data_IF_360138636745
#
_entry.id   IF_360138636745
#
_cell.length_a   1.000
_cell.length_b   1.000
_cell.length_c   1.000
_cell.angle_alpha   90.00
_cell.angle_beta   90.00
_cell.angle_gamma   90.00
#
_symmetry.space_group_name_H-M   'P 1'
#
loop_
_entity.id
_entity.type
_entity.pdbx_description
1 polymer ?
#
# COMPACT_ATOMS: atom_id res chain seq x y z
N UNK A 1 6.16 -11.12 15.20
CA UNK A 1 6.40 -9.89 14.20
C UNK A 1 6.14 -10.56 12.93
N UNK A 2 5.70 -9.95 11.87
CA UNK A 2 5.28 -10.53 10.31
C UNK A 2 6.11 -9.90 9.44
N UNK A 3 6.67 -10.42 8.44
CA UNK A 3 7.23 -9.41 7.16
C UNK A 3 6.32 -10.02 6.41
N UNK A 4 5.90 -9.06 5.30
CA UNK A 4 5.62 -9.16 4.09
C UNK A 4 5.88 -8.80 2.94
N UNK A 5 6.38 -9.86 1.85
CA UNK A 5 7.35 -9.22 1.10
C UNK A 5 6.17 -8.97 -0.25
N UNK A 6 7.01 -7.86 -1.02
CA UNK A 6 5.57 -7.08 -1.93
C UNK A 6 6.47 -7.11 -3.37
N UNK A 7 7.65 -7.70 -2.99
CA UNK A 7 8.28 -7.44 -4.68
C UNK A 7 7.73 -7.92 -5.69
N UNK A 8 6.92 -8.36 -6.00
CA UNK A 8 5.97 -8.72 -7.44
C UNK A 8 4.29 -7.99 -7.23
N UNK A 9 3.91 -7.00 -6.40
CA UNK A 9 2.86 -6.13 -5.69
C UNK A 9 3.02 -4.93 -5.08
N UNK A 10 4.59 -4.91 -5.73
CA UNK A 10 5.28 -3.07 -4.82
C UNK A 10 3.87 -1.78 -5.29
N UNK A 11 3.28 -2.14 -6.68
CA UNK A 11 2.15 -1.03 -6.62
C UNK A 11 0.66 -0.90 -5.89
N UNK A 12 0.87 -2.23 -5.08
CA UNK A 12 -0.25 -1.63 -3.97
C UNK A 12 0.22 -1.83 -2.65
N UNK A 13 1.67 -2.31 -2.68
CA UNK A 13 2.36 -2.45 -1.08
C UNK A 13 1.54 -1.18 0.05
N UNK A 14 1.25 0.01 -0.02
CA UNK A 14 0.87 0.88 0.85
C UNK A 14 -0.40 0.41 1.08
N UNK A 15 -1.27 0.19 -0.28
CA UNK A 15 -3.10 0.13 0.27
C UNK A 15 -2.94 -1.30 0.89
N UNK A 16 -2.35 -2.22 0.07
CA UNK A 16 -1.70 -3.39 1.26
C UNK A 16 -1.80 -2.96 2.54
N UNK A 17 -0.84 -2.91 3.48
CA UNK A 17 -0.13 -2.62 4.33
C UNK A 17 -1.18 -2.08 5.34
N UNK A 18 -2.19 -0.79 4.53
CA UNK A 18 -2.93 -0.04 5.22
C UNK A 18 -4.06 -1.04 5.49
N UNK A 19 -4.65 -2.07 5.04
CA UNK A 19 -5.76 -2.29 5.23
C UNK A 19 -5.50 -3.61 5.89
N UNK A 20 -4.25 -4.31 5.89
CA UNK A 20 -4.22 -5.70 6.67
C UNK A 20 -3.56 -5.15 7.83
N UNK A 21 -3.02 -3.90 8.14
CA UNK A 21 -2.42 -3.46 9.80
C UNK A 21 -3.58 -3.12 10.51
N UNK A 22 -5.04 -2.74 9.37
CA UNK A 22 -6.18 -2.35 10.51
C UNK A 22 -7.33 -3.66 10.44
N UNK A 23 -7.14 -4.56 9.99
CA UNK A 23 -7.46 -5.68 9.68
C UNK A 23 -7.22 -6.61 10.84
N UNK A 24 -5.97 -6.78 11.13
CA UNK A 24 -5.11 -7.97 11.87
C UNK A 24 -4.66 -6.90 13.36
N UNK A 25 -5.19 -5.88 13.72
CA UNK A 25 -4.86 -4.66 14.79
C UNK A 25 -3.26 -4.88 15.13
N UNK A 26 -2.34 -4.32 14.02
CA UNK A 26 -1.11 -4.59 14.68
C UNK A 26 -0.60 -3.38 13.95
N UNK A 27 0.70 -2.90 14.70
CA UNK A 27 1.49 -1.52 13.81
C UNK A 27 2.53 -1.53 12.79
N UNK A 28 2.06 -1.22 12.10
CA UNK A 28 3.18 -1.34 10.68
C UNK A 28 3.91 -0.32 10.44
N UNK A 29 4.73 -0.91 9.85
CA UNK A 29 6.58 -0.42 9.57
C UNK A 29 6.72 -0.89 7.87
N UNK A 30 6.48 0.25 6.79
CA UNK A 30 7.09 0.06 5.81
C UNK A 30 8.47 0.18 5.47
N UNK A 31 8.78 -0.54 4.37
CA UNK A 31 10.22 -0.76 4.25
C UNK A 31 10.23 -0.70 2.42
N UNK A 32 11.43 -0.82 1.79
CA UNK A 32 11.64 -1.04 0.36
C UNK A 32 11.04 -2.75 0.04
N UNK A 33 10.30 -2.60 -0.98
CA UNK A 33 9.59 -4.26 -1.09
C UNK A 33 8.78 -5.27 0.02
N UNK A 34 8.81 -4.16 1.46
CA UNK A 34 8.75 -5.48 2.24
C UNK A 34 7.76 -4.55 3.07
N UNK A 35 6.77 -4.93 4.54
CA UNK A 35 6.38 -3.97 5.33
C UNK A 35 6.70 -5.53 6.48
N UNK A 36 6.32 -4.52 7.65
CA UNK A 36 6.58 -5.81 8.84
C UNK A 36 5.23 -5.24 9.44
N UNK A 37 4.85 -6.23 10.23
CA UNK A 37 3.34 -6.20 11.18
C UNK A 37 4.09 -6.26 12.68
N UNK A 38 3.74 -5.55 13.63
CA UNK A 38 4.33 -5.45 14.79
C UNK A 38 3.14 -6.11 15.95
N UNK A 39 3.26 -6.79 16.89
CA UNK A 39 2.19 -6.40 17.89
C UNK A 39 1.96 -5.41 18.71
N UNK A 40 1.09 -4.99 18.64
CA UNK A 40 0.56 -3.71 19.84
C UNK A 40 0.86 -3.74 21.19
N UNK A 41 1.13 -5.20 21.68
CA UNK A 41 1.63 -5.60 23.10
C UNK A 41 2.96 -5.98 22.89
N UNK A 42 4.17 -5.64 23.69
CA UNK A 42 5.23 -5.88 23.77
C UNK A 42 5.45 -7.93 23.56
N UNK A 43 4.21 -8.51 24.45
CA UNK A 43 4.42 -9.95 24.31
C UNK A 43 3.28 -10.76 23.35
N UNK A 44 2.45 -9.71 22.65
CA UNK A 44 1.30 -9.97 21.54
C UNK A 44 1.57 -10.91 20.43
N UNK A 45 0.80 -11.62 19.72
CA UNK A 45 1.34 -12.58 19.09
C UNK A 45 0.25 -12.56 17.89
N UNK A 46 0.58 -12.00 17.15
CA UNK A 46 -0.08 -12.22 15.49
C UNK A 46 0.16 -12.85 15.10
N UNK A 47 -1.16 -13.76 14.62
CA UNK A 47 -1.45 -15.52 14.33
C UNK A 47 -1.23 -14.82 12.40
N UNK A 48 -0.45 -15.65 11.82
CA UNK A 48 -0.20 -15.50 10.56
C UNK A 48 -1.00 -16.16 9.90
N UNK A 49 -2.22 -16.86 10.10
CA UNK A 49 -3.18 -17.27 9.31
C UNK A 49 -4.16 -16.14 9.40
N UNK A 50 -4.24 -15.24 9.81
CA UNK A 50 -5.08 -14.21 9.85
C UNK A 50 -4.57 -13.18 9.20
N UNK A 51 -3.36 -13.10 9.15
CA UNK A 51 -2.36 -11.91 8.45
C UNK A 51 -2.71 -12.62 6.52
N UNK A 52 -2.92 -13.80 6.33
CA UNK A 52 -2.81 -14.54 5.17
C UNK A 52 -4.21 -14.03 4.44
N UNK A 53 -5.29 -14.46 5.63
CA UNK A 53 -6.89 -14.21 5.17
C UNK A 53 -6.93 -13.38 4.62
N UNK A 54 -6.11 -12.08 5.32
CA UNK A 54 -6.52 -10.45 5.23
C UNK A 54 -6.36 -10.23 4.09
N UNK A 55 -4.49 -10.72 3.58
CA UNK A 55 -4.19 -10.24 2.32
C UNK A 55 -5.15 -11.00 1.23
N UNK A 56 -5.27 -12.40 1.53
CA UNK A 56 -6.52 -12.81 0.40
C UNK A 56 -7.85 -12.42 -0.20
N UNK A 57 -8.05 -11.75 1.12
CA UNK A 57 -9.16 -10.40 0.84
C UNK A 57 -9.49 -9.39 0.40
N UNK A 58 -8.17 -8.61 0.72
CA UNK A 58 -7.74 -7.56 -0.02
C UNK A 58 -7.84 -7.84 -1.50
N UNK A 59 -6.57 -9.25 -1.87
CA UNK A 59 -6.56 -9.38 -2.94
C UNK A 59 -7.74 -9.53 -3.89
N UNK A 60 -8.49 -10.19 -3.34
CA UNK A 60 -9.97 -10.53 -3.79
C UNK A 60 -10.72 -9.53 -4.13
N UNK A 61 -10.76 -8.29 -3.31
CA UNK A 61 -11.44 -7.33 -3.50
C UNK A 61 -11.28 -6.29 -4.33
N UNK A 62 -9.94 -6.30 -4.76
CA UNK A 62 -8.93 -5.93 -6.41
C UNK A 62 -9.39 -6.90 -7.12
N UNK A 63 -9.99 -7.79 -7.45
CA UNK A 63 -10.06 -9.03 -8.28
C UNK A 63 -8.79 -9.80 -8.63
N UNK A 64 -7.67 -9.50 -7.78
CA UNK A 64 -6.49 -10.23 -7.73
C UNK A 64 -6.28 -11.90 -7.36
N UNK A 65 -7.22 -12.12 -6.72
CA UNK A 65 -6.80 -13.52 -5.87
C UNK A 65 -6.29 -14.13 -6.42
N UNK A 66 -7.20 -15.09 -8.00
CA UNK A 66 -6.60 -15.98 -8.81
C UNK A 66 -5.20 -15.54 -9.29
N UNK A 67 -4.83 -14.85 -9.34
CA UNK A 67 -3.06 -14.52 -10.47
C UNK A 67 -2.23 -14.28 -9.20
N UNK A 68 -2.70 -13.89 -7.77
CA UNK A 68 -1.37 -13.92 -6.98
C UNK A 68 -1.55 -15.22 -5.89
N UNK A 69 -0.45 -15.85 -5.36
CA UNK A 69 -0.34 -16.81 -4.53
C UNK A 69 -0.19 -16.18 -3.31
N UNK A 70 -0.30 -16.04 -2.05
CA UNK A 70 0.17 -15.96 -0.97
C UNK A 70 0.76 -17.38 0.15
N UNK A 71 2.24 -17.43 0.35
CA UNK A 71 3.08 -18.31 0.46
C UNK A 71 3.35 -18.07 2.44
N UNK A 72 3.29 -18.98 2.95
CA UNK A 72 3.98 -18.33 4.12
C UNK A 72 5.57 -19.46 4.32
N UNK A 73 6.23 -18.91 5.08
CA UNK A 73 7.47 -19.55 5.45
C UNK A 73 8.30 -18.90 6.96
N UNK A 74 7.62 -19.58 7.66
CA UNK A 74 7.91 -19.09 9.49
C UNK A 74 6.65 -17.77 9.07
N UNK A 75 8.03 -16.60 9.71
CA UNK A 75 7.10 -14.99 10.03
C UNK A 75 7.38 -14.46 9.01
N UNK A 76 7.85 -15.11 7.37
CA UNK A 76 7.69 -14.39 6.29
C UNK A 76 6.22 -14.73 5.55
N UNK A 77 5.85 -14.11 4.99
CA UNK A 77 4.95 -14.45 3.78
C UNK A 77 4.93 -13.64 2.58
N UNK A 78 5.27 -14.38 1.31
CA UNK A 78 5.40 -13.58 -0.05
C UNK A 78 4.22 -13.69 -0.90
N UNK A 79 3.74 -12.53 -1.28
CA UNK A 79 3.30 -12.71 -2.29
C UNK A 79 2.98 -12.73 -3.88
N UNK A 80 3.55 -13.52 -4.58
CA UNK A 80 4.13 -14.36 -5.82
C UNK A 80 2.96 -14.48 -7.33
N UNK A 81 3.52 -13.71 -8.28
CA UNK A 81 2.41 -13.97 -9.14
C UNK A 81 2.57 -15.38 -9.80
N UNK A 82 1.53 -15.63 -9.85
CA UNK A 82 1.15 -17.41 -10.29
C UNK A 82 1.09 -17.16 -12.16
N UNK A 83 0.71 -16.07 -12.62
CA UNK A 83 0.68 -15.89 -14.28
C UNK A 83 1.91 -15.21 -14.69
N UNK A 84 2.63 -14.59 -14.30
CA UNK A 84 3.75 -13.29 -14.82
C UNK A 84 2.75 -12.09 -14.62
N UNK A 85 1.55 -12.11 -14.04
CA UNK A 85 0.54 -10.58 -13.90
C UNK A 85 1.36 -9.83 -13.37
N UNK A 86 1.39 -8.47 -13.77
CA UNK A 86 2.07 -7.56 -12.95
C UNK A 86 0.53 -7.22 -12.44
N UNK A 87 0.47 -6.62 -10.91
CA UNK A 87 -0.84 -5.60 -11.10
C UNK A 87 -0.40 -3.83 -11.40
N UNK A 88 -1.05 -3.59 -12.50
CA UNK A 88 -1.35 -2.15 -13.40
C UNK A 88 -1.84 -1.48 -12.23
N UNK A 89 -2.11 -0.63 -11.53
CA UNK A 89 -2.59 0.66 -11.34
C UNK A 89 -2.49 1.23 -12.46
N UNK A 90 -3.50 2.43 -12.49
CA UNK A 90 -3.79 3.64 -12.93
C UNK A 90 -3.34 4.43 -11.99
N UNK A 91 -2.16 5.17 -12.05
CA UNK A 91 -1.13 6.23 -10.59
C UNK A 91 -2.77 6.69 -10.53
N UNK A 92 -3.02 6.44 -9.18
CA UNK A 92 -4.47 7.45 -8.98
C UNK A 92 -3.67 9.00 -8.85
N UNK A 93 -3.93 9.79 -9.68
CA UNK A 93 -4.07 10.84 -10.17
C UNK A 93 -4.48 11.36 -8.98
N UNK A 94 -3.03 12.17 -7.98
CA UNK A 94 -3.36 12.78 -6.75
C UNK A 94 -4.65 13.33 -6.89
N UNK A 95 -5.45 13.09 -6.24
CA UNK A 95 -7.03 13.46 -5.99
C UNK A 95 -7.12 14.35 -4.97
N UNK A 96 -5.64 14.87 -4.27
CA UNK A 96 -5.92 16.10 -3.67
C UNK A 96 -5.98 17.44 -4.46
N UNK A 97 -6.39 18.34 -3.75
CA UNK A 97 -6.36 19.64 -4.36
C UNK A 97 -4.90 20.00 -3.92
N UNK A 98 -4.39 20.69 -5.27
CA UNK A 98 -3.08 21.80 -4.66
C UNK A 98 -3.46 22.65 -4.41
N UNK A 99 -2.63 23.32 -3.47
CA UNK A 99 -2.58 24.75 -2.52
C UNK A 99 -1.15 25.68 -2.93
N UNK A 100 -1.41 26.68 -3.32
CA UNK A 100 -0.35 27.55 -3.47
C UNK A 100 -0.28 28.22 -1.77
N UNK A 101 0.56 28.21 -2.17
CA UNK A 101 1.72 28.60 -0.69
C UNK A 101 1.66 30.39 -0.39
N UNK A 102 1.58 31.11 -1.61
CA UNK A 102 1.91 32.25 -1.59
C UNK A 102 0.24 33.20 -1.54
N UNK A 103 -0.70 32.71 -2.16
CA UNK A 103 -1.97 33.23 -2.38
C UNK A 103 -3.24 32.65 -1.80
N UNK A 104 -2.91 31.10 -1.86
CA UNK A 104 -4.30 30.04 -1.47
C UNK A 104 -5.24 29.77 -2.68
N UNK A 105 -4.20 30.04 -3.44
CA UNK A 105 -5.02 29.30 -5.08
C UNK A 105 -5.14 28.01 -4.76
N UNK A 106 -6.28 27.22 -5.02
CA UNK A 106 -6.50 25.76 -4.86
C UNK A 106 -6.97 25.10 -6.50
N UNK A 107 -6.43 24.00 -6.58
CA UNK A 107 -6.58 23.28 -8.07
C UNK A 107 -6.71 22.12 -7.71
N UNK A 108 -7.41 20.99 -8.47
CA UNK A 108 -7.22 19.82 -8.39
C UNK A 108 -6.46 19.39 -9.69
N UNK A 109 -5.88 20.59 -10.35
CA UNK A 109 -5.20 20.48 -11.96
C UNK A 109 -3.67 20.42 -11.87
N UNK A 110 -3.00 19.85 -11.38
CA UNK A 110 -1.46 19.92 -11.03
C UNK A 110 -0.93 20.94 -12.42
N UNK A 111 -0.96 20.40 -13.23
CA UNK A 111 -0.57 21.78 -14.30
C UNK A 111 -0.82 22.86 -14.36
N UNK A 112 -2.32 23.18 -14.07
CA UNK A 112 -2.36 24.79 -13.80
C UNK A 112 -1.96 24.93 -11.87
N UNK A 113 -1.30 24.10 -11.21
CA UNK A 113 -1.07 24.59 -10.08
C UNK A 113 0.32 25.07 -10.23
N UNK A 114 1.27 24.20 -11.04
CA UNK A 114 2.70 24.49 -11.55
C UNK A 114 3.18 25.48 -12.47
N UNK A 115 1.83 26.26 -13.28
CA UNK A 115 1.79 27.53 -14.12
C UNK A 115 1.36 28.30 -13.62
N UNK A 116 0.52 28.67 -12.31
CA UNK A 116 0.50 29.11 -10.96
C UNK A 116 1.81 29.84 -10.21
N UNK A 117 2.56 28.49 -9.65
CA UNK A 117 3.26 28.87 -9.29
C UNK A 117 4.45 29.87 -9.78
N UNK A 118 4.27 29.20 -10.93
CA UNK A 118 5.71 30.38 -11.57
C UNK A 118 5.31 32.07 -11.45
N UNK A 119 4.07 32.19 -11.77
CA UNK A 119 3.52 33.99 -11.76
C UNK A 119 4.25 34.50 -10.39
N UNK A 120 4.85 33.65 -9.27
CA UNK A 120 4.93 34.31 -8.15
C UNK A 120 6.46 34.73 -7.45
N UNK A 121 7.33 33.69 -8.71
CA UNK A 121 8.67 33.65 -9.13
C UNK A 121 9.26 34.30 -10.51
N UNK A 122 8.45 35.12 -11.11
CA UNK A 122 8.54 36.05 -12.46
C UNK A 122 9.01 37.53 -11.70
#
# INVERSE_FOLDING_TARGET
>A
MITVDCHEVESIQNELLIYVADDVAAVPNIKYHEFILSPIEDDGIIDTNEVISSIKRFLDSIGEQRNFAVISKGDIISIESISGKTIERDAKSSEGLFSCPHCGHVTPYETIHNTHMKIHYL
#
